data_IF_149527047177
#
_entry.id   IF_149527047177
#
_cell.length_a   1.000
_cell.length_b   1.000
_cell.length_c   1.000
_cell.angle_alpha   90.00
_cell.angle_beta   90.00
_cell.angle_gamma   90.00
#
_symmetry.space_group_name_H-M   'P 1'
#
loop_
_entity.id
_entity.type
_entity.pdbx_description
1 polymer ?
#
# COMPACT_ATOMS: atom_id res chain seq x y z
N UNK A 1 3.44 26.58 4.39
CA UNK A 1 4.41 26.33 4.24
C UNK A 1 4.21 25.25 3.34
N UNK A 2 5.13 24.99 2.22
CA UNK A 2 4.95 24.32 1.43
C UNK A 2 5.36 23.10 1.59
N UNK A 3 5.27 21.65 1.37
CA UNK A 3 5.64 20.32 1.74
C UNK A 3 6.66 20.20 0.55
N UNK A 4 7.78 19.72 1.50
CA UNK A 4 9.21 19.05 0.71
C UNK A 4 9.19 18.03 -0.19
N UNK A 5 9.81 17.66 -1.20
CA UNK A 5 9.21 16.51 -2.41
C UNK A 5 9.72 15.49 -1.30
N UNK A 6 10.85 15.56 -0.35
CA UNK A 6 11.33 14.67 0.27
C UNK A 6 10.87 14.18 1.43
N UNK A 7 9.85 14.41 1.91
CA UNK A 7 8.79 13.92 3.35
C UNK A 7 7.41 13.65 2.66
N UNK A 8 7.46 13.30 0.50
CA UNK A 8 6.41 12.61 0.48
C UNK A 8 7.47 11.50 0.04
N UNK A 9 6.85 10.14 -0.03
CA UNK A 9 7.08 8.78 -0.70
C UNK A 9 6.29 9.01 -1.91
N UNK A 10 6.33 8.85 -3.18
CA UNK A 10 5.80 8.36 -4.26
C UNK A 10 6.26 7.80 -5.19
N UNK A 11 5.19 6.92 -5.48
CA UNK A 11 6.07 5.53 -6.59
C UNK A 11 4.80 6.08 -7.64
N UNK A 12 5.01 5.36 -9.04
CA UNK A 12 4.19 5.55 -9.72
C UNK A 12 4.62 4.48 -10.70
N UNK A 13 3.59 3.72 -11.35
CA UNK A 13 3.80 2.71 -12.12
C UNK A 13 2.73 2.33 -13.57
N UNK A 14 3.23 2.63 -14.68
CA UNK A 14 1.91 1.93 -15.86
C UNK A 14 1.47 0.66 -15.80
N UNK A 15 0.43 0.06 -15.27
CA UNK A 15 0.02 -1.37 -15.65
C UNK A 15 -0.81 -1.03 -16.71
N UNK A 16 -0.80 -2.31 -17.46
CA UNK A 16 -1.28 -3.01 -19.01
C UNK A 16 -2.82 -3.78 -18.45
N UNK A 17 -3.72 -2.86 -18.10
CA UNK A 17 -4.75 -3.17 -17.48
C UNK A 17 -5.62 -2.17 -17.12
N UNK A 18 -6.96 -1.94 -17.29
CA UNK A 18 -7.94 -0.77 -16.73
C UNK A 18 -7.76 -0.59 -16.08
N UNK A 19 -8.29 0.33 -15.24
CA UNK A 19 -8.60 1.08 -13.99
C UNK A 19 -9.74 -0.09 -13.25
N UNK A 20 -10.70 -0.45 -13.68
CA UNK A 20 -11.32 -1.30 -12.81
C UNK A 20 -10.38 -2.88 -12.40
N UNK A 21 -9.94 -3.22 -13.25
CA UNK A 21 -9.01 -4.40 -12.96
C UNK A 21 -7.76 -4.08 -11.77
N UNK A 22 -7.13 -3.57 -11.56
CA UNK A 22 -6.54 -2.86 -11.14
C UNK A 22 -6.97 -2.26 -9.46
N UNK A 23 -7.99 -1.57 -9.59
CA UNK A 23 -8.94 -1.72 -8.54
C UNK A 23 -9.19 -2.52 -7.34
N UNK A 24 -9.45 -3.83 -8.59
CA UNK A 24 -10.04 -5.06 -7.60
C UNK A 24 -9.29 -5.46 -6.95
N UNK A 25 -7.85 -5.18 -7.39
CA UNK A 25 -6.70 -5.37 -6.50
C UNK A 25 -6.47 -4.87 -5.71
N UNK A 26 -6.60 -3.53 -5.16
CA UNK A 26 -7.04 -2.95 -4.17
C UNK A 26 -7.87 -3.13 -3.18
N UNK A 27 -8.98 -3.55 -3.58
CA UNK A 27 -10.54 -3.65 -2.61
C UNK A 27 -10.44 -5.24 -2.34
N UNK A 28 -10.47 -6.04 -2.54
CA UNK A 28 -10.78 -7.41 -2.76
C UNK A 28 -9.30 -8.33 -2.36
N UNK A 29 -9.84 -8.69 -0.78
CA UNK A 29 -8.54 -8.95 -0.02
C UNK A 29 -7.67 -10.39 -0.68
N UNK A 30 -8.46 -11.36 -1.16
CA UNK A 30 -7.38 -12.18 -2.20
C UNK A 30 -6.70 -11.50 -3.00
N UNK A 31 -7.10 -10.98 -3.72
CA UNK A 31 -6.74 -10.29 -5.15
C UNK A 31 -5.22 -9.09 -4.25
N UNK A 32 -5.48 -8.83 -3.25
CA UNK A 32 -4.75 -7.98 -2.64
C UNK A 32 -3.40 -8.42 -1.91
N UNK A 33 -3.72 -9.16 -1.47
CA UNK A 33 -2.46 -11.02 -1.23
C UNK A 33 -1.55 -10.98 -1.97
N UNK A 34 -1.87 -11.10 -3.58
CA UNK A 34 -1.31 -11.42 -4.68
C UNK A 34 -0.17 -10.26 -4.55
N UNK A 35 -0.15 -9.01 -4.20
CA UNK A 35 1.04 -8.02 -4.06
C UNK A 35 1.08 -7.38 -3.19
N UNK A 36 0.35 -7.38 -1.80
CA UNK A 36 1.21 -6.99 -0.52
C UNK A 36 0.17 -8.19 0.41
N UNK A 37 1.06 -8.55 1.33
CA UNK A 37 1.04 -9.03 2.44
C UNK A 37 1.04 -10.75 2.61
N UNK A 38 -0.08 -11.51 3.53
CA UNK A 38 0.72 -12.31 3.78
C UNK A 38 -1.45 -12.92 3.99
N UNK A 39 -1.73 -11.83 4.85
CA UNK A 39 -3.36 -11.57 5.29
C UNK A 39 -3.85 -10.54 4.78
N UNK A 40 -4.97 -10.50 4.54
CA UNK A 40 -5.63 -8.94 4.75
C UNK A 40 -6.93 -8.48 5.11
N UNK A 41 -7.53 -7.95 5.95
CA UNK A 41 -8.73 -7.50 6.42
C UNK A 41 -9.31 -6.06 5.52
N UNK A 42 -10.17 -6.29 4.55
CA UNK A 42 -10.39 -4.82 3.80
C UNK A 42 -11.52 -4.40 3.71
N UNK A 43 -11.81 -3.64 4.22
CA UNK A 43 -13.56 -3.48 4.13
C UNK A 43 -13.81 -1.88 3.66
N UNK A 44 -13.45 -2.15 2.42
CA UNK A 44 -13.16 -0.97 1.48
C UNK A 44 -14.46 0.10 1.29
N UNK A 45 -14.67 0.89 2.49
CA UNK A 45 -15.61 1.86 2.42
C UNK A 45 -15.52 2.93 3.43
N UNK A 46 -15.74 4.13 2.96
CA UNK A 46 -15.33 5.40 4.40
C UNK A 46 -15.50 4.61 5.71
N UNK A 47 -14.81 4.73 6.80
CA UNK A 47 -14.85 4.47 7.74
C UNK A 47 -14.27 3.01 8.14
N UNK A 48 -14.22 2.33 6.95
CA UNK A 48 -14.06 0.61 7.30
C UNK A 48 -12.60 0.24 7.31
N UNK A 49 -12.25 -0.57 7.95
CA UNK A 49 -10.98 -0.95 8.38
C UNK A 49 -9.99 -1.80 7.47
N UNK A 50 -8.67 -1.45 7.40
CA UNK A 50 -8.01 -1.48 6.40
C UNK A 50 -6.81 -2.33 7.30
N UNK A 51 -6.11 -3.32 7.14
CA UNK A 51 -5.41 -4.29 8.06
C UNK A 51 -4.85 -5.28 7.53
N UNK A 52 -3.67 -5.41 7.51
CA UNK A 52 -2.86 -6.07 6.39
C UNK A 52 -1.25 -6.67 7.72
N UNK A 53 -1.46 -8.34 7.10
CA UNK A 53 -0.26 -8.78 8.07
C UNK A 53 0.67 -9.16 7.02
N UNK A 54 1.67 -8.18 6.78
CA UNK A 54 3.07 -8.09 6.23
C UNK A 54 3.65 -9.35 6.22
N UNK A 55 4.32 -9.66 6.91
CA UNK A 55 5.04 -11.09 7.47
C UNK A 55 4.49 -12.07 7.90
N UNK A 56 4.91 -13.13 7.75
CA UNK A 56 4.23 -14.46 8.41
C UNK A 56 4.68 -15.34 9.43
N UNK A 57 5.91 -14.82 9.89
CA UNK A 57 7.10 -15.56 10.79
C UNK A 57 6.37 -14.73 12.10
N UNK A 58 6.98 -13.32 11.92
CA UNK A 58 6.81 -11.94 12.92
C UNK A 58 5.72 -11.30 13.17
N UNK A 59 4.81 -11.62 12.47
CA UNK A 59 3.58 -10.94 12.42
C UNK A 59 3.29 -9.50 12.60
N UNK A 60 4.36 -9.23 11.61
CA UNK A 60 4.14 -7.16 11.72
C UNK A 60 3.19 -6.87 10.84
N UNK A 61 2.32 -6.30 11.35
CA UNK A 61 1.04 -5.88 10.63
C UNK A 61 0.68 -4.49 10.97
N UNK A 62 0.33 -3.81 9.54
CA UNK A 62 0.02 -3.00 9.36
C UNK A 62 -1.43 -2.37 9.19
N UNK A 63 -2.12 -1.61 10.17
CA UNK A 63 -3.88 -1.36 9.84
C UNK A 63 -4.09 0.61 9.96
N UNK A 64 -5.02 0.69 9.67
CA UNK A 64 -5.94 2.20 9.54
C UNK A 64 -7.04 2.19 8.97
N UNK A 65 -7.89 3.20 8.34
CA UNK A 65 -8.73 3.54 8.27
C UNK A 65 -9.11 3.88 7.05
N UNK A 66 -10.30 3.40 6.20
CA UNK A 66 -10.06 3.97 5.01
C UNK A 66 -10.66 5.37 5.22
N UNK A 67 -10.61 6.58 4.53
CA UNK A 67 -10.94 7.70 4.59
C UNK A 67 -11.50 8.18 3.59
N UNK A 68 -11.50 7.48 1.88
CA UNK A 68 -11.99 7.78 0.91
C UNK A 68 -11.91 6.91 0.31
N UNK A 69 -13.38 6.45 -0.80
CA UNK A 69 -12.90 5.31 -1.98
C UNK A 69 -13.98 5.87 -2.86
N UNK A 70 -13.89 6.17 -3.93
CA UNK A 70 -14.09 6.88 -5.53
C UNK A 70 -14.06 5.37 -6.31
N UNK A 71 -14.38 4.44 -6.62
CA UNK A 71 -14.22 3.03 -7.46
C UNK A 71 -14.10 4.19 -8.84
N UNK A 72 -13.51 3.39 -9.96
CA UNK A 72 -12.36 2.83 -10.23
C UNK A 72 -11.14 4.06 -9.96
N UNK A 73 -10.81 5.17 -9.26
CA UNK A 73 -10.34 6.13 -9.82
C UNK A 73 -9.18 6.55 -8.21
N UNK A 74 -9.86 6.03 -6.91
CA UNK A 74 -8.96 6.68 -5.80
C UNK A 74 -9.37 5.75 -4.43
N UNK A 75 -8.48 5.76 -3.51
CA UNK A 75 -8.54 5.45 -2.34
C UNK A 75 -7.62 6.46 -1.48
N UNK A 76 -8.03 6.69 -0.77
CA UNK A 76 -7.34 7.27 0.59
C UNK A 76 -7.57 6.48 1.71
N UNK A 77 -6.36 6.07 2.87
CA UNK A 77 -6.77 5.74 4.01
C UNK A 77 -5.72 5.92 4.74
N UNK A 78 -5.84 5.96 6.21
CA UNK A 78 -4.58 6.14 7.42
C UNK A 78 -3.48 4.66 7.04
N UNK A 79 -2.62 4.88 7.75
CA UNK A 79 -1.49 3.98 7.43
C UNK A 79 -0.84 3.62 8.89
N UNK A 80 -0.51 2.66 9.81
CA UNK A 80 0.54 2.75 10.90
C UNK A 80 0.98 1.78 10.80
N UNK A 81 1.67 1.24 11.56
CA UNK A 81 1.81 -0.48 12.22
C UNK A 81 1.70 -0.69 13.87
N UNK A 82 0.95 -1.87 13.89
CA UNK A 82 0.85 -1.93 15.12
C UNK A 82 1.59 -2.38 16.37
N UNK A 83 1.47 -2.22 17.20
CA UNK A 83 2.99 -1.98 18.11
C UNK A 83 3.27 -3.35 18.58
N UNK A 84 4.60 -3.90 18.32
CA UNK A 84 4.91 -5.17 18.88
C UNK A 84 6.36 -4.93 18.94
N UNK A 85 7.14 -5.65 19.45
CA UNK A 85 8.50 -5.70 19.76
C UNK A 85 9.42 -6.11 18.74
N UNK A 86 10.61 -5.16 18.30
CA UNK A 86 11.28 -5.91 16.97
C UNK A 86 10.79 -5.41 16.19
N UNK A 87 9.74 -4.28 15.81
CA UNK A 87 9.85 -3.68 14.85
C UNK A 87 11.01 -3.00 14.07
N UNK A 88 11.01 -2.74 13.06
CA UNK A 88 12.06 -1.73 12.62
C UNK A 88 12.28 -0.50 12.74
N UNK A 89 12.98 0.66 12.20
CA UNK A 89 12.75 1.97 13.31
C UNK A 89 11.50 2.21 11.99
N UNK A 90 11.87 2.29 10.89
CA UNK A 90 10.96 3.21 9.88
C UNK A 90 9.63 2.50 10.03
N UNK A 91 9.35 1.43 10.95
CA UNK A 91 7.79 0.94 10.71
C UNK A 91 7.39 1.74 12.35
N UNK A 92 8.59 1.52 13.51
CA UNK A 92 8.49 2.23 14.80
C UNK A 92 8.09 3.83 14.71
N UNK A 93 8.79 4.26 13.71
CA UNK A 93 8.43 5.56 14.06
C UNK A 93 6.88 5.94 13.21
N UNK A 94 5.65 5.16 12.60
CA UNK A 94 4.49 5.19 12.46
C UNK A 94 3.58 4.19 12.78
N UNK A 95 3.12 4.70 13.85
CA UNK A 95 2.02 4.28 15.12
C UNK A 95 0.96 4.51 13.88
N UNK A 96 0.28 3.95 14.49
CA UNK A 96 -1.47 3.38 13.60
C UNK A 96 -2.04 4.79 13.77
N UNK A 97 -2.85 4.94 12.65
CA UNK A 97 -3.42 6.61 12.32
C UNK A 97 -2.35 7.70 12.33
N UNK A 98 -1.52 7.46 11.82
CA UNK A 98 -0.16 8.55 12.23
C UNK A 98 0.31 9.04 10.44
N UNK A 99 -0.11 8.30 9.84
CA UNK A 99 -0.09 8.49 8.20
C UNK A 99 -1.04 8.47 7.36
N UNK A 100 -0.95 8.87 5.97
CA UNK A 100 -2.04 8.77 5.35
C UNK A 100 -1.21 8.14 3.64
N UNK A 101 -2.23 7.47 2.95
CA UNK A 101 -1.44 6.74 1.71
C UNK A 101 -2.63 7.10 0.58
N UNK A 102 -2.26 7.77 0.05
CA UNK A 102 -3.24 8.33 -1.50
C UNK A 102 -3.18 7.31 -2.73
N UNK A 103 -3.65 6.37 -2.83
CA UNK A 103 -3.86 5.61 -3.99
C UNK A 103 -4.80 6.23 -5.74
N UNK A 104 -4.17 6.63 -6.72
CA UNK A 104 -5.02 7.31 -7.75
C UNK A 104 -5.16 6.29 -8.67
N UNK A 105 -6.06 5.91 -9.69
CA UNK A 105 -5.45 5.18 -10.63
C UNK A 105 -6.04 6.27 -11.73
N UNK A 106 -5.14 6.59 -12.79
CA UNK A 106 -5.46 7.15 -14.13
C UNK A 106 -5.19 6.16 -15.29
N UNK A 107 -7.00 6.94 -16.40
CA UNK A 107 -6.71 5.93 -17.57
C UNK A 107 -5.95 6.21 -18.40
N UNK A 108 -4.90 5.23 -19.61
CA UNK A 108 -4.31 5.95 -20.67
C UNK A 108 -4.35 4.96 -21.24
N UNK A 109 -4.92 5.63 -22.27
CA UNK A 109 -5.46 4.18 -23.41
C UNK A 109 -6.71 3.08 -22.21
N UNK A 110 -5.73 2.07 -22.65
CA UNK A 110 -6.13 0.61 -22.45
C UNK A 110 -5.61 0.08 -20.76
N UNK A 111 -4.59 0.94 -20.65
CA UNK A 111 -3.52 0.89 -19.29
C UNK A 111 -4.18 1.72 -17.94
N UNK A 112 -3.48 1.45 -17.58
CA UNK A 112 -3.75 2.47 -15.89
C UNK A 112 -2.43 3.29 -15.60
N UNK A 113 -2.36 4.51 -14.97
CA UNK A 113 -1.11 4.67 -14.33
C UNK A 113 -1.59 4.41 -12.76
N UNK A 114 -0.83 3.84 -12.11
CA UNK A 114 -1.00 3.79 -10.59
C UNK A 114 -0.28 4.55 -9.90
N UNK A 115 -0.79 5.69 -8.96
CA UNK A 115 0.33 6.42 -8.58
C UNK A 115 -0.04 5.95 -6.72
N UNK A 116 1.14 5.89 -5.86
CA UNK A 116 1.27 6.10 -4.85
C UNK A 116 1.29 6.80 -4.23
N UNK A 117 0.81 7.62 -2.95
CA UNK A 117 1.40 8.75 -2.39
C UNK A 117 1.56 8.23 -0.69
N UNK A 118 2.68 8.50 -0.16
CA UNK A 118 2.35 8.07 1.26
C UNK A 118 2.87 9.41 2.13
N UNK A 119 1.93 10.21 2.91
CA UNK A 119 2.22 11.72 3.50
C UNK A 119 2.24 10.88 5.14
N UNK A 120 2.58 11.82 5.75
CA UNK A 120 2.70 12.20 7.28
C UNK A 120 4.06 10.85 7.79
N UNK A 121 5.30 10.83 7.13
CA UNK A 121 6.08 10.14 7.53
C UNK A 121 7.15 10.73 8.48
N UNK A 122 7.46 10.73 9.72
CA UNK A 122 8.21 11.31 10.53
C UNK A 122 9.48 11.34 10.44
N UNK A 123 10.38 10.53 9.91
CA UNK A 123 11.58 10.39 9.57
C UNK A 123 12.26 10.20 8.47
N UNK A 124 13.19 10.28 8.10
CA UNK A 124 14.16 9.16 7.11
C UNK A 124 14.03 8.06 6.82
N UNK A 125 13.99 7.60 8.45
CA UNK A 125 14.13 6.28 8.25
C UNK A 125 12.62 5.35 8.06
N UNK A 126 11.78 6.17 8.34
CA UNK A 126 10.42 5.64 7.93
C UNK A 126 10.09 6.06 6.18
N UNK A 127 10.83 6.77 5.63
CA UNK A 127 10.74 7.60 4.17
C UNK A 127 10.97 6.18 3.75
N UNK A 128 12.11 6.15 3.69
CA UNK A 128 13.38 5.32 3.40
C UNK A 128 12.59 3.43 3.50
N UNK A 129 12.00 3.22 4.61
CA UNK A 129 11.23 2.01 4.87
C UNK A 129 10.44 1.59 4.15
N UNK A 130 9.54 3.23 3.96
CA UNK A 130 8.19 3.02 3.45
C UNK A 130 8.51 2.91 1.41
N UNK A 131 9.51 4.12 1.10
CA UNK A 131 9.47 4.03 -0.17
C UNK A 131 10.28 2.74 -1.05
N UNK A 132 11.24 1.75 -0.14
CA UNK A 132 11.70 0.63 -0.48
C UNK A 132 10.59 -0.55 -0.46
N UNK A 133 9.48 -0.46 0.49
CA UNK A 133 8.50 -1.40 0.39
C UNK A 133 7.45 -0.99 -0.67
N UNK A 134 6.92 0.43 -0.88
CA UNK A 134 6.05 0.62 -2.07
C UNK A 134 6.65 0.21 -3.62
N UNK A 135 8.06 0.27 -3.54
CA UNK A 135 9.01 0.26 -4.84
C UNK A 135 8.72 -1.48 -4.80
N UNK A 136 8.66 -2.47 -3.88
CA UNK A 136 8.86 -3.69 -3.47
C UNK A 136 7.49 -3.96 -4.37
N UNK A 137 6.24 -3.63 -3.30
CA UNK A 137 5.13 -4.23 -3.37
C UNK A 137 4.20 -3.39 -4.55
N UNK A 138 4.43 -2.41 -5.37
CA UNK A 138 3.64 -1.78 -6.49
C UNK A 138 4.64 -2.30 -7.46
N UNK A 139 5.08 -2.71 -8.12
CA UNK A 139 6.27 -3.48 -8.70
C UNK A 139 5.36 -5.04 -8.87
N UNK A 140 4.89 -5.70 -7.86
CA UNK A 140 4.51 -6.90 -7.49
C UNK A 140 2.58 -6.65 -8.76
N UNK A 141 2.28 -5.43 -7.58
CA UNK A 141 0.71 -5.53 -8.27
C UNK A 141 0.64 -5.29 -9.72
N UNK A 142 1.81 -4.30 -10.39
CA UNK A 142 1.92 -4.52 -11.74
C UNK A 142 2.06 -6.33 -13.05
N UNK A 143 2.37 -6.55 -11.93
CA UNK A 143 2.93 -8.13 -12.40
C UNK A 143 1.60 -8.80 -12.24
N UNK A 144 0.41 -9.02 -11.30
CA UNK A 144 -0.50 -9.38 -10.99
C UNK A 144 -1.76 -8.45 -11.96
N UNK A 145 -1.57 -7.87 -11.70
CA UNK A 145 -2.92 -7.30 -12.70
C UNK A 145 -2.69 -7.53 -14.16
N UNK A 146 -1.52 -7.55 -14.01
CA UNK A 146 -1.54 -8.12 -15.86
C UNK A 146 -1.57 -9.39 -15.77
N UNK A 147 -2.34 -10.26 -14.75
CA UNK A 147 -2.56 -11.56 -15.02
C UNK A 147 -1.20 -12.58 -14.89
N UNK A 148 0.00 -12.20 -14.67
CA UNK A 148 1.08 -12.51 -13.88
C UNK A 148 1.27 -13.30 -13.02
N UNK A 149 2.02 -14.01 -12.63
CA UNK A 149 2.38 -14.59 -10.89
C UNK A 149 3.74 -13.77 -10.05
N UNK A 150 3.72 -12.90 -9.65
CA UNK A 150 4.40 -12.43 -8.83
C UNK A 150 5.69 -12.88 -7.95
N UNK A 151 5.16 -14.36 -7.81
CA UNK A 151 5.60 -15.32 -6.83
C UNK A 151 5.22 -15.08 -5.23
N UNK A 152 6.04 -15.64 -4.40
CA UNK A 152 5.93 -15.44 -3.28
C UNK A 152 6.11 -14.01 -2.57
N UNK A 153 5.75 -13.82 -1.65
CA UNK A 153 6.27 -12.58 -0.89
C UNK A 153 6.90 -12.33 -0.22
N UNK A 154 7.92 -11.47 -0.29
CA UNK A 154 9.39 -10.95 -0.39
C UNK A 154 9.62 -11.50 1.19
N UNK A 155 8.86 -10.69 2.34
CA UNK A 155 8.61 -10.37 3.45
C UNK A 155 7.75 -11.73 4.31
N UNK A 156 7.40 -12.75 3.49
CA UNK A 156 6.26 -13.58 4.28
C UNK A 156 7.21 -14.78 5.14
N UNK A 157 8.26 -14.87 5.11
CA UNK A 157 9.22 -15.89 6.36
C UNK A 157 10.21 -14.65 7.24
N UNK A 158 9.62 -13.53 7.18
CA UNK A 158 9.94 -12.57 8.31
C UNK A 158 9.67 -12.93 9.63
#
# INVERSE_FOLDING_TARGET
MRESTAEVVEVERRVQARPETVFSYLVDAEKFRQWQGVDAELDARPGGIFRVTMTGRSRVVVSGEYLQVDPPTRIVLTWGWEPRDGLPPGAADVPVGTSTVEITLTADAEATIVRVRHTGLPSAAARSFHSYGWNVTVDRLVIAAQGGDPGPIPFAES
#
